data_IF_384422522410
#
_entry.id   IF_384422522410
#
_cell.length_a   1.000
_cell.length_b   1.000
_cell.length_c   1.000
_cell.angle_alpha   90.00
_cell.angle_beta   90.00
_cell.angle_gamma   90.00
#
_symmetry.space_group_name_H-M   'P 1'
#
loop_
_entity.id
_entity.type
_entity.pdbx_description
1 polymer ?
#
# COMPACT_ATOMS: atom_id res chain seq x y z
N UNK A 1 17.54 12.23 0.12
CA UNK A 1 17.33 12.20 -1.25
C UNK A 1 16.39 11.13 -1.90
N UNK A 2 15.32 11.75 -1.91
CA UNK A 2 14.02 11.13 -2.61
C UNK A 2 14.40 10.35 -3.45
N UNK A 3 14.28 8.85 -3.11
CA UNK A 3 14.52 7.81 -4.96
C UNK A 3 13.11 7.67 -5.42
N UNK A 4 13.05 7.46 -6.68
CA UNK A 4 12.30 7.31 -7.56
C UNK A 4 11.36 6.22 -7.41
N UNK A 5 11.70 5.12 -6.17
CA UNK A 5 11.78 4.00 -6.44
C UNK A 5 11.38 3.54 -4.93
N UNK A 6 10.49 2.31 -4.48
CA UNK A 6 10.29 2.04 -3.30
C UNK A 6 11.12 1.84 -2.46
N UNK A 7 11.52 2.49 -1.26
CA UNK A 7 12.16 2.37 -0.34
C UNK A 7 12.26 1.79 0.99
N UNK A 8 10.84 0.57 0.47
CA UNK A 8 11.09 -0.62 1.42
C UNK A 8 11.22 -1.56 0.26
N UNK A 9 11.83 -3.04 1.09
CA UNK A 9 12.17 -4.08 0.66
C UNK A 9 10.84 -5.39 0.58
N UNK A 10 10.34 -5.98 -0.16
CA UNK A 10 9.48 -7.03 -0.91
C UNK A 10 9.18 -7.84 0.38
N UNK A 11 9.76 -8.28 1.16
CA UNK A 11 10.03 -9.22 2.58
C UNK A 11 9.91 -8.20 3.75
N UNK A 12 10.32 -7.22 3.63
CA UNK A 12 10.34 -6.16 5.08
C UNK A 12 9.19 -6.45 5.43
N UNK A 13 7.92 -6.71 5.10
CA UNK A 13 6.42 -6.81 6.06
C UNK A 13 6.41 -7.68 7.28
N UNK A 14 7.57 -8.79 6.88
CA UNK A 14 7.62 -9.51 8.15
C UNK A 14 7.95 -9.00 9.34
N UNK A 15 9.20 -7.69 8.98
CA UNK A 15 9.60 -6.63 10.19
C UNK A 15 7.95 -6.16 10.97
N UNK A 16 6.95 -6.27 9.89
CA UNK A 16 6.19 -5.65 10.99
C UNK A 16 4.74 -6.39 11.39
N UNK A 17 4.74 -6.97 11.83
CA UNK A 17 3.58 -8.22 12.54
C UNK A 17 2.46 -7.59 12.53
N UNK A 18 1.73 -6.69 13.07
CA UNK A 18 0.79 -5.94 13.19
C UNK A 18 0.13 -6.03 12.24
N UNK A 19 0.78 -5.20 11.01
CA UNK A 19 0.39 -5.09 9.43
C UNK A 19 0.20 -6.35 8.88
N UNK A 20 1.30 -7.35 9.07
CA UNK A 20 0.93 -8.77 8.35
C UNK A 20 0.05 -9.63 9.24
N UNK A 21 -0.84 -9.31 10.47
CA UNK A 21 -1.99 -10.06 11.13
C UNK A 21 -2.94 -9.21 10.48
N UNK A 22 -2.93 -7.94 10.69
CA UNK A 22 -4.64 -7.49 9.88
C UNK A 22 -4.70 -7.65 8.61
N UNK A 23 -3.83 -7.64 7.57
CA UNK A 23 -3.90 -7.88 6.49
C UNK A 23 -4.13 -9.25 5.80
N UNK A 24 -3.74 -10.23 6.78
CA UNK A 24 -4.21 -11.70 6.36
C UNK A 24 -5.79 -11.74 7.36
N UNK A 25 -6.31 -11.17 8.68
CA UNK A 25 -7.34 -11.38 9.04
C UNK A 25 -8.32 -10.70 8.11
N UNK A 26 -8.65 -9.50 7.95
CA UNK A 26 -9.21 -8.05 7.80
C UNK A 26 -7.69 -7.52 6.37
N UNK A 27 -7.92 -7.76 5.58
CA UNK A 27 -7.11 -7.22 3.99
C UNK A 27 -7.84 -5.60 3.84
N UNK A 28 -9.48 -5.63 3.54
CA UNK A 28 -10.04 -4.58 3.18
C UNK A 28 -9.43 -3.19 4.42
N UNK A 29 -9.08 -3.86 5.92
CA UNK A 29 -8.99 -2.72 6.79
C UNK A 29 -8.07 -2.08 5.73
N UNK A 30 -6.69 -2.98 5.52
CA UNK A 30 -5.37 -2.01 5.13
C UNK A 30 -5.40 -1.74 3.76
N UNK A 31 -6.40 -2.10 2.64
CA UNK A 31 -6.68 -1.63 1.55
C UNK A 31 -7.15 -0.24 1.69
N UNK A 32 -8.10 -0.45 2.40
CA UNK A 32 -8.87 1.15 3.13
C UNK A 32 -7.70 2.36 3.49
N UNK A 33 -7.00 1.74 4.37
CA UNK A 33 -5.81 2.53 4.86
C UNK A 33 -5.03 2.93 4.31
N UNK A 34 -4.50 2.52 3.06
CA UNK A 34 -3.88 2.65 2.13
C UNK A 34 -4.44 4.21 0.99
N UNK A 35 -5.27 3.37 0.74
CA UNK A 35 -6.14 4.36 -0.35
C UNK A 35 -6.45 5.65 -0.24
N UNK A 36 -6.92 5.28 1.80
CA UNK A 36 -7.27 7.01 2.26
C UNK A 36 -6.13 7.76 2.23
N UNK A 37 -4.93 7.39 2.74
CA UNK A 37 -3.36 7.73 2.43
C UNK A 37 -3.02 8.48 1.40
N UNK A 38 -3.10 7.36 0.55
CA UNK A 38 -3.30 7.91 -1.01
C UNK A 38 -3.74 9.15 -1.10
N UNK A 39 -5.15 9.44 -0.91
CA UNK A 39 -5.93 10.22 -0.95
C UNK A 39 -5.85 11.28 0.12
N UNK A 40 -4.70 11.48 0.76
CA UNK A 40 -4.46 12.38 1.58
C UNK A 40 -5.80 12.77 2.62
N UNK A 41 -6.49 11.89 2.93
CA UNK A 41 -7.69 11.94 4.11
C UNK A 41 -7.55 11.08 4.91
N UNK A 42 -8.59 11.03 6.02
CA UNK A 42 -8.48 9.95 6.81
C UNK A 42 -9.22 8.70 6.50
N UNK A 43 -9.28 7.82 7.27
CA UNK A 43 -9.91 6.73 6.38
C UNK A 43 -11.13 6.14 7.39
N UNK A 44 -12.66 6.53 6.75
CA UNK A 44 -13.55 6.04 8.10
C UNK A 44 -14.53 4.46 7.39
N UNK A 45 -15.44 4.59 8.30
CA UNK A 45 -15.91 2.88 8.30
C UNK A 45 -16.48 2.72 6.63
N UNK A 46 -17.09 3.68 5.90
CA UNK A 46 -17.39 3.25 4.55
C UNK A 46 -16.09 2.58 3.68
N UNK A 47 -14.87 3.24 3.51
CA UNK A 47 -14.14 3.07 3.29
C UNK A 47 -13.71 1.48 3.10
N UNK A 48 -14.11 1.09 4.71
CA UNK A 48 -13.66 -0.50 5.29
C UNK A 48 -14.84 -1.15 4.77
N UNK A 49 -15.96 -0.90 4.22
CA UNK A 49 -17.55 -2.00 3.86
C UNK A 49 -17.06 -1.84 2.07
N UNK A 50 -16.28 -0.81 1.65
CA UNK A 50 -15.85 -0.54 -0.07
C UNK A 50 -14.88 -1.23 -0.34
N UNK A 51 -14.25 -2.48 0.16
CA UNK A 51 -12.91 -2.36 -0.16
C UNK A 51 -12.28 -1.96 -1.67
N UNK A 52 -11.24 -1.01 -1.97
CA UNK A 52 -10.72 -0.46 -3.04
C UNK A 52 -9.76 -1.70 -3.53
N UNK A 53 -9.30 -1.58 -4.86
CA UNK A 53 -8.73 -2.70 -5.77
C UNK A 53 -7.56 -1.91 -5.69
N UNK A 54 -6.12 -2.64 -4.73
CA UNK A 54 -5.00 -2.40 -4.56
C UNK A 54 -3.95 -1.66 -6.03
N UNK A 55 -4.32 -2.81 -7.02
CA UNK A 55 -4.02 -2.31 -8.33
C UNK A 55 -3.86 -0.69 -8.31
N UNK A 56 -5.11 -0.28 -8.33
CA UNK A 56 -5.10 1.18 -8.61
C UNK A 56 -4.85 2.35 -7.72
N UNK A 57 -5.08 1.77 -5.87
CA UNK A 57 -4.12 2.43 -4.98
C UNK A 57 -2.96 2.53 -5.69
N UNK A 58 -2.24 1.61 -5.47
CA UNK A 58 -0.75 1.61 -5.98
C UNK A 58 0.00 2.45 -7.39
N UNK A 59 -0.89 2.32 -8.52
CA UNK A 59 -0.73 3.36 -9.39
C UNK A 59 -0.95 4.91 -9.12
N UNK A 60 -1.56 5.43 -8.31
CA UNK A 60 -1.65 6.26 -7.69
C UNK A 60 -0.48 6.82 -6.55
N UNK A 61 -0.54 5.98 -5.56
CA UNK A 61 0.96 6.19 -5.35
C UNK A 61 2.33 5.89 -5.80
N UNK A 62 2.32 5.64 -7.26
CA UNK A 62 3.43 5.71 -7.73
C UNK A 62 3.53 6.85 -8.83
N UNK A 63 2.25 7.86 -9.44
CA UNK A 63 2.12 8.79 -9.84
C UNK A 63 2.24 9.95 -8.80
N UNK A 64 2.35 9.55 -8.01
CA UNK A 64 2.17 10.95 -6.80
C UNK A 64 3.49 10.99 -6.29
N UNK A 65 4.46 9.57 -6.14
CA UNK A 65 5.41 9.83 -5.87
C UNK A 65 6.94 9.78 -7.08
N UNK A 66 6.28 10.09 -8.20
CA UNK A 66 7.30 9.49 -8.99
C UNK A 66 7.84 8.68 -9.33
N UNK A 67 7.42 7.18 -8.98
CA UNK A 67 7.98 6.01 -9.07
C UNK A 67 7.47 5.71 -10.85
N UNK A 68 8.73 4.87 -11.31
CA UNK A 68 8.46 4.55 -12.63
C UNK A 68 7.38 3.51 -12.71
N UNK A 69 6.53 3.36 -13.47
CA UNK A 69 5.96 2.73 -13.90
C UNK A 69 5.60 1.40 -13.88
N UNK A 70 5.31 0.30 -13.88
CA UNK A 70 5.22 -0.98 -13.73
C UNK A 70 3.92 -2.24 -13.55
N UNK A 71 3.01 -1.71 -14.48
CA UNK A 71 1.93 -2.47 -14.93
C UNK A 71 1.78 -4.06 -14.78
N UNK A 72 2.77 -4.34 -15.23
CA UNK A 72 2.78 -6.43 -15.51
C UNK A 72 3.43 -6.47 -13.74
N UNK A 73 4.19 -5.87 -12.97
CA UNK A 73 4.29 -6.69 -11.91
C UNK A 73 3.37 -5.49 -10.67
N UNK A 74 2.88 -4.34 -10.87
CA UNK A 74 1.93 -4.16 -9.81
C UNK A 74 0.49 -5.18 -10.46
N UNK A 75 0.20 -5.77 -11.40
CA UNK A 75 -0.91 -6.45 -11.88
C UNK A 75 -0.61 -8.03 -10.36
N UNK A 76 0.47 -8.59 -11.25
CA UNK A 76 1.32 -9.31 -10.52
C UNK A 76 1.28 -9.14 -8.56
N UNK A 77 1.78 -8.22 -8.59
CA UNK A 77 1.83 -8.12 -6.84
C UNK A 77 0.57 -7.88 -6.10
N UNK A 78 -0.40 -6.83 -6.65
CA UNK A 78 -1.83 -7.62 -6.12
C UNK A 78 -2.63 -8.45 -6.43
N UNK A 79 -2.26 -9.74 -7.11
CA UNK A 79 -3.12 -10.62 -7.06
C UNK A 79 -2.91 -11.85 -5.90
N UNK A 80 -3.47 -12.92 -4.81
CA UNK A 80 -3.01 -13.04 -4.17
C UNK A 80 -2.13 -14.46 -4.94
N UNK A 81 -0.91 -14.99 -4.26
CA UNK A 81 -0.19 -14.54 -2.47
C UNK A 81 0.40 -13.30 -2.58
N UNK A 82 1.01 -12.35 -3.74
CA UNK A 82 1.62 -10.99 -3.21
C UNK A 82 0.51 -10.12 -2.75
N UNK A 83 -0.67 -9.68 -3.08
CA UNK A 83 -1.81 -9.02 -2.29
C UNK A 83 -1.09 -8.68 -0.85
N UNK A 84 -0.66 -9.24 0.07
CA UNK A 84 0.13 -8.99 1.64
C UNK A 84 1.14 -8.45 1.48
N UNK A 85 2.04 -8.21 0.53
CA UNK A 85 3.10 -7.70 0.24
C UNK A 85 3.10 -6.95 -0.59
N UNK A 86 2.00 -6.36 -0.93
CA UNK A 86 2.31 -5.12 -2.21
C UNK A 86 1.58 -4.12 -0.68
N UNK A 87 0.32 -4.69 -0.20
CA UNK A 87 -0.50 -4.19 1.15
C UNK A 87 0.77 -3.27 2.34
N UNK A 88 1.54 -3.66 2.76
CA UNK A 88 2.36 -3.53 3.73
C UNK A 88 3.36 -2.72 3.15
N UNK A 89 4.39 -2.68 1.58
CA UNK A 89 4.95 -1.99 1.16
C UNK A 89 4.19 -0.87 0.75
N UNK A 90 3.05 -0.38 0.11
CA UNK A 90 2.11 0.90 0.22
C UNK A 90 1.70 1.32 1.80
N UNK A 91 1.60 0.56 2.57
CA UNK A 91 1.13 1.30 3.88
C UNK A 91 2.43 1.97 4.29
N UNK A 92 3.92 0.97 4.78
CA UNK A 92 4.88 1.74 4.88
C UNK A 92 5.31 2.88 4.33
N UNK A 93 4.77 2.84 2.31
CA UNK A 93 5.93 3.84 1.80
C UNK A 93 5.01 4.93 2.56
N UNK A 94 3.69 5.45 2.49
CA UNK A 94 2.53 5.75 2.92
C UNK A 94 2.71 6.74 4.58
N UNK A 95 3.29 6.01 5.29
CA UNK A 95 3.70 6.01 6.22
C UNK A 95 5.35 7.12 6.85
N UNK A 96 6.19 6.50 5.71
CA UNK A 96 7.44 7.14 5.87
C UNK A 96 7.43 8.57 4.93
N UNK A 97 6.87 8.75 4.18
CA UNK A 97 6.52 9.99 3.68
C UNK A 97 5.67 10.69 4.38
N UNK A 98 4.57 10.61 5.31
CA UNK A 98 3.68 11.38 6.53
C UNK A 98 4.88 11.78 7.56
N UNK A 99 6.05 10.99 8.13
CA UNK A 99 6.49 11.42 8.86
C UNK A 99 7.50 12.41 8.18
N UNK A 100 8.14 12.50 7.46
CA UNK A 100 8.71 13.36 6.35
C UNK A 100 8.38 14.76 6.37
N UNK A 101 6.89 15.26 6.43
CA UNK A 101 6.10 16.30 6.17
C UNK A 101 6.12 16.42 7.70
#
# INVERSE_FOLDING_TARGET
MLTNYWDTSFLQCLSDIPICLKTIFCPCLVLAGNKAGADERECNLCDCLCCPREYFTRQQIRSKYGFEESVLMDCLMTTPPLLMLALCQDARELKARKDMK
#
